data_IF_860849132747
#
_entry.id   IF_860849132747
#
_cell.length_a   1.000
_cell.length_b   1.000
_cell.length_c   1.000
_cell.angle_alpha   90.00
_cell.angle_beta   90.00
_cell.angle_gamma   90.00
#
_symmetry.space_group_name_H-M   'P 1'
#
loop_
_entity.id
_entity.type
_entity.pdbx_description
1 polymer ?
#
# COMPACT_ATOMS: atom_id res chain seq x y z
N UNK A 1 -19.39 5.93 -6.72
CA UNK A 1 -20.84 5.58 -5.67
C UNK A 1 -20.42 5.35 -4.48
N UNK A 2 -20.64 5.38 -2.98
CA UNK A 2 -20.09 5.42 -2.03
C UNK A 2 -21.59 4.46 -1.79
N UNK A 3 -20.99 2.99 -1.34
CA UNK A 3 -21.79 1.55 -1.02
C UNK A 3 -22.45 1.79 0.37
N UNK A 4 -23.04 1.97 1.00
CA UNK A 4 -23.62 2.19 2.43
C UNK A 4 -25.06 1.37 2.37
N UNK A 5 -24.40 0.19 3.43
CA UNK A 5 -25.55 -0.93 3.93
C UNK A 5 -25.07 -0.61 5.59
N UNK A 6 -26.61 -1.33 6.35
CA UNK A 6 -26.85 -1.56 7.84
C UNK A 6 -26.09 -2.77 7.92
N UNK A 7 -25.38 -2.72 9.02
CA UNK A 7 -24.31 -4.46 9.87
C UNK A 7 -25.15 -5.55 9.54
N UNK A 8 -26.64 -5.18 9.88
CA UNK A 8 -27.76 -6.52 10.05
C UNK A 8 -27.25 -6.52 8.65
N UNK A 9 -27.57 -6.26 7.25
CA UNK A 9 -27.64 -6.29 5.65
C UNK A 9 -26.44 -8.10 5.34
N UNK A 10 -25.30 -7.92 6.34
CA UNK A 10 -24.55 -8.76 5.69
C UNK A 10 -24.70 -10.13 6.12
N UNK A 11 -25.74 -10.31 7.25
CA UNK A 11 -25.80 -12.17 7.45
C UNK A 11 -26.50 -12.60 6.75
N UNK A 12 -27.61 -11.51 6.06
CA UNK A 12 -28.79 -11.63 4.76
C UNK A 12 -27.58 -12.28 3.59
N UNK A 13 -27.21 -10.99 3.31
CA UNK A 13 -26.48 -11.19 1.82
C UNK A 13 -24.87 -11.06 1.95
N UNK A 14 -24.39 -11.62 2.38
CA UNK A 14 -22.92 -11.74 2.51
C UNK A 14 -22.32 -12.12 1.36
N UNK A 15 -22.87 -12.74 0.25
CA UNK A 15 -22.05 -13.42 -0.68
C UNK A 15 -22.22 -11.66 -1.63
N UNK A 16 -23.18 -11.77 -1.93
CA UNK A 16 -23.79 -10.38 -2.73
C UNK A 16 -22.74 -9.50 -2.04
N UNK A 17 -22.74 -9.17 -1.03
CA UNK A 17 -21.92 -8.05 -0.68
C UNK A 17 -20.41 -8.77 -0.86
N UNK A 18 -19.65 -9.55 -0.98
CA UNK A 18 -18.49 -10.07 -0.71
C UNK A 18 -18.07 -10.21 -2.45
N UNK A 19 -19.17 -10.55 -3.76
CA UNK A 19 -19.21 -10.19 -4.38
C UNK A 19 -19.07 -9.02 -5.62
N UNK A 20 -19.86 -7.90 -4.86
CA UNK A 20 -19.59 -6.75 -4.79
C UNK A 20 -18.14 -6.47 -4.77
N UNK A 21 -17.64 -6.48 -3.67
CA UNK A 21 -16.42 -6.04 -3.32
C UNK A 21 -15.37 -6.42 -3.88
N UNK A 22 -15.33 -7.83 -4.57
CA UNK A 22 -14.55 -8.50 -5.64
C UNK A 22 -14.07 -7.69 -6.63
N UNK A 23 -15.69 -7.70 -7.22
CA UNK A 23 -15.83 -7.25 -8.67
C UNK A 23 -15.25 -5.51 -8.86
N UNK A 24 -15.65 -5.01 -8.02
CA UNK A 24 -15.84 -3.29 -7.58
C UNK A 24 -14.08 -3.30 -7.34
N UNK A 25 -13.85 -3.76 -6.62
CA UNK A 25 -12.55 -3.63 -5.80
C UNK A 25 -12.66 -1.76 -4.57
N UNK A 26 -14.18 -1.63 -5.13
CA UNK A 26 -14.88 -0.57 -3.94
C UNK A 26 -14.94 -1.17 -2.88
N UNK A 27 -14.65 -0.47 -1.30
CA UNK A 27 -15.05 -0.46 -0.18
C UNK A 27 -17.49 -0.56 0.02
N UNK A 28 -17.68 -1.61 0.66
CA UNK A 28 -18.46 -1.62 1.30
C UNK A 28 -18.62 -0.68 2.58
N UNK A 29 -19.61 0.44 2.97
CA UNK A 29 -19.62 1.15 4.77
C UNK A 29 -20.55 0.47 5.20
N UNK A 30 -20.59 -0.18 6.31
CA UNK A 30 -21.51 -0.63 7.32
C UNK A 30 -21.98 0.29 8.01
N UNK A 31 -23.58 0.41 8.53
CA UNK A 31 -23.73 1.45 9.38
C UNK A 31 -24.25 0.51 10.67
N UNK A 32 -24.34 0.93 11.84
CA UNK A 32 -24.99 0.63 12.80
C UNK A 32 -25.83 1.94 13.91
N UNK A 33 -27.13 1.63 13.52
CA UNK A 33 -27.84 2.90 13.82
C UNK A 33 -27.71 4.03 13.08
N UNK A 34 -27.28 3.96 12.00
CA UNK A 34 -27.38 5.25 11.19
C UNK A 34 -25.83 5.61 11.60
N UNK A 35 -25.16 5.47 12.26
CA UNK A 35 -23.75 5.82 12.28
C UNK A 35 -22.66 4.94 11.43
N UNK A 36 -21.74 5.55 10.64
CA UNK A 36 -21.03 4.75 9.94
C UNK A 36 -19.83 3.91 11.07
N UNK A 37 -20.05 2.83 10.90
CA UNK A 37 -19.13 1.57 11.91
C UNK A 37 -18.58 1.17 11.39
N UNK A 38 -17.77 0.42 10.33
CA UNK A 38 -17.12 -0.66 9.62
C UNK A 38 -16.74 -0.52 8.18
N UNK A 39 -15.93 -0.67 7.42
CA UNK A 39 -15.74 -1.06 6.20
C UNK A 39 -15.31 -2.37 5.54
N UNK A 40 -15.91 -3.15 5.20
CA UNK A 40 -15.54 -4.14 4.00
C UNK A 40 -15.05 -3.86 2.77
N UNK A 41 -14.02 -4.55 2.41
CA UNK A 41 -13.19 -4.69 1.05
C UNK A 41 -13.12 -6.29 0.82
N UNK A 42 -12.27 -6.55 -0.24
CA UNK A 42 -12.09 -7.55 -0.86
C UNK A 42 -10.63 -7.55 -0.28
N UNK A 43 -9.93 -9.03 0.12
CA UNK A 43 -8.58 -8.78 0.52
C UNK A 43 -7.47 -7.89 -0.51
N UNK A 44 -7.89 -8.65 -2.02
CA UNK A 44 -6.75 -8.61 -2.67
C UNK A 44 -6.71 -6.92 -3.43
N UNK A 45 -7.92 -6.45 -3.33
CA UNK A 45 -8.48 -4.52 -3.53
C UNK A 45 -7.56 -4.11 -2.27
N UNK A 46 -7.89 -4.59 -1.13
CA UNK A 46 -7.18 -4.06 0.26
C UNK A 46 -5.44 -3.77 0.28
N UNK A 47 -5.11 -5.16 -0.08
CA UNK A 47 -3.47 -5.10 0.10
C UNK A 47 -2.67 -4.28 -1.02
N UNK A 48 -3.61 -4.45 -2.56
CA UNK A 48 -3.13 -3.38 -3.69
C UNK A 48 -3.14 -1.87 -3.04
N UNK A 49 -4.54 -1.47 -2.69
CA UNK A 49 -4.42 -0.29 -2.18
C UNK A 49 -3.73 0.11 -1.08
N UNK A 50 -3.00 -0.52 -0.29
CA UNK A 50 -2.18 -0.46 0.72
C UNK A 50 -0.78 -0.42 0.03
N UNK A 51 -0.51 -1.21 -0.81
CA UNK A 51 0.62 -1.42 -1.64
C UNK A 51 0.58 0.03 -2.26
N UNK A 52 -0.35 0.62 -2.84
CA UNK A 52 -0.14 1.90 -3.82
C UNK A 52 0.17 3.10 -2.76
N UNK A 53 -0.39 2.75 -1.72
CA UNK A 53 -0.68 4.04 -0.26
C UNK A 53 1.19 4.07 -0.47
N UNK A 54 2.07 3.06 0.40
CA UNK A 54 3.83 2.99 0.37
C UNK A 54 4.08 3.60 -0.50
N UNK A 55 3.84 2.77 -1.67
CA UNK A 55 4.67 3.65 -3.13
C UNK A 55 4.33 4.83 -3.14
N UNK A 56 3.51 5.70 -3.11
CA UNK A 56 2.92 6.84 -2.69
C UNK A 56 4.00 7.92 -2.13
N UNK A 57 3.50 7.61 -1.07
CA UNK A 57 4.74 7.63 0.07
C UNK A 57 6.07 8.19 -0.40
N UNK A 58 6.37 6.99 -0.80
CA UNK A 58 7.75 6.68 -1.49
C UNK A 58 8.42 7.61 -2.23
N UNK A 59 7.60 7.43 -3.16
CA UNK A 59 7.38 8.98 -4.51
C UNK A 59 7.57 10.28 -4.26
N UNK A 60 6.55 10.63 -2.79
CA UNK A 60 6.78 11.96 -2.69
C UNK A 60 7.95 12.28 -2.12
N UNK A 61 8.52 11.42 -0.99
CA UNK A 61 9.76 11.23 -0.31
C UNK A 61 11.41 11.64 -1.32
N UNK A 62 10.80 11.00 -2.46
CA UNK A 62 11.99 11.07 -3.35
C UNK A 62 11.80 12.48 -3.87
N UNK A 63 10.73 12.58 -4.24
CA UNK A 63 10.57 14.19 -4.89
C UNK A 63 11.24 15.15 -4.14
N UNK A 64 10.22 14.72 -2.76
CA UNK A 64 10.69 16.07 -1.92
C UNK A 64 12.38 16.81 -1.98
N UNK A 65 13.30 15.05 -1.66
CA UNK A 65 14.81 15.34 -1.91
C UNK A 65 15.35 15.54 -2.91
N UNK A 66 14.56 15.18 -4.18
CA UNK A 66 14.89 15.84 -5.54
C UNK A 66 14.85 17.37 -5.28
N UNK A 67 13.68 17.87 -4.55
CA UNK A 67 13.21 19.58 -4.58
C UNK A 67 14.44 20.32 -3.74
N UNK A 68 14.48 19.49 -2.52
CA UNK A 68 15.73 19.90 -2.08
C UNK A 68 16.81 19.73 -2.35
N UNK A 69 17.44 19.57 -3.70
CA UNK A 69 19.06 19.53 -4.18
C UNK A 69 19.71 18.33 -4.08
N UNK A 70 19.26 17.16 -3.30
CA UNK A 70 19.79 15.88 -3.11
C UNK A 70 19.81 15.17 -4.81
N UNK A 71 21.08 14.79 -5.67
CA UNK A 71 21.02 14.28 -6.65
C UNK A 71 20.74 12.82 -6.05
N UNK A 72 20.04 12.46 -7.32
CA UNK A 72 20.46 10.95 -7.66
C UNK A 72 21.29 10.17 -8.14
N UNK A 73 21.34 9.59 -7.98
CA UNK A 73 22.45 8.53 -8.55
C UNK A 73 22.08 7.83 -9.81
N UNK A 74 23.24 7.58 -10.99
CA UNK A 74 23.09 6.03 -11.91
C UNK A 74 22.75 5.38 -11.41
N UNK A 75 22.68 4.34 -12.65
CA UNK A 75 22.72 2.46 -12.04
C UNK A 75 23.73 2.30 -11.38
N UNK A 76 25.10 2.84 -12.78
CA UNK A 76 26.17 2.46 -12.26
C UNK A 76 27.20 2.89 -11.26
N UNK A 77 26.71 3.76 -11.05
CA UNK A 77 26.87 4.83 -9.81
C UNK A 77 26.55 3.83 -8.31
N UNK A 78 25.15 3.86 -8.88
CA UNK A 78 24.48 2.57 -7.62
C UNK A 78 25.49 1.06 -7.35
N UNK A 79 25.68 0.52 -8.48
CA UNK A 79 26.07 -0.51 -8.73
C UNK A 79 27.44 -1.03 -8.08
N UNK A 80 28.38 0.28 -8.44
CA UNK A 80 29.69 0.50 -7.75
C UNK A 80 29.57 0.91 -6.41
N UNK A 81 28.69 1.89 -5.37
CA UNK A 81 28.76 2.04 -4.10
C UNK A 81 28.10 0.22 -3.49
N UNK A 82 27.42 -0.28 -3.97
CA UNK A 82 26.74 -1.76 -3.55
C UNK A 82 27.94 -2.36 -3.38
N UNK A 83 28.45 -3.04 -4.65
CA UNK A 83 29.82 -3.80 -4.68
C UNK A 83 31.19 -3.10 -3.20
N UNK A 84 31.12 -1.99 -3.38
CA UNK A 84 32.03 -1.14 -2.27
C UNK A 84 31.74 -1.79 -1.03
N UNK A 85 30.68 -1.85 -0.49
CA UNK A 85 30.03 -1.80 0.77
C UNK A 85 30.11 -2.98 0.89
N UNK A 86 29.85 -4.04 -0.05
CA UNK A 86 30.07 -5.66 0.36
C UNK A 86 31.29 -5.97 0.57
N UNK A 87 32.34 -5.55 -0.21
CA UNK A 87 33.51 -5.65 -0.01
C UNK A 87 34.22 -5.37 0.99
N UNK A 88 33.99 -3.91 1.78
CA UNK A 88 34.25 -3.69 2.91
C UNK A 88 33.70 -4.60 4.00
N UNK A 89 32.36 -4.99 4.02
CA UNK A 89 31.90 -6.05 5.31
C UNK A 89 32.78 -7.36 5.15
N UNK A 90 33.06 -7.71 3.92
CA UNK A 90 33.62 -9.12 3.85
C UNK A 90 35.21 -8.81 4.41
N UNK A 91 35.81 -8.17 3.94
CA UNK A 91 37.40 -7.98 4.62
C UNK A 91 36.98 -7.50 6.04
N UNK A 92 36.32 -6.81 6.37
CA UNK A 92 35.91 -6.78 7.82
C UNK A 92 35.84 -7.78 8.64
N UNK A 93 35.56 -8.92 8.25
CA UNK A 93 35.14 -10.40 8.97
C UNK A 93 36.35 -11.40 8.56
N UNK A 94 37.85 -10.64 7.80
CA UNK A 94 38.91 -11.61 7.56
C UNK A 94 39.92 -11.11 8.21
N UNK A 95 39.98 -9.87 9.02
CA UNK A 95 40.42 -9.60 10.74
C UNK A 95 39.77 -10.03 11.72
#
# INVERSE_FOLDING_TARGET
>A
MINIKPSAAIRKNYNEISELCKRSGEPVYLTKNGEGDLVVMDIEAFARRESMLRLRESLVAAEESRLSGKNGYSIDEMSDMIKAAVHEVLNAKRE
#
